data_IF_904630342567
#
_entry.id   IF_904630342567
#
_cell.length_a   1.000
_cell.length_b   1.000
_cell.length_c   1.000
_cell.angle_alpha   90.00
_cell.angle_beta   90.00
_cell.angle_gamma   90.00
#
_symmetry.space_group_name_H-M   'P 1'
#
loop_
_entity.id
_entity.type
_entity.pdbx_description
1 polymer ?
#
# COMPACT_ATOMS: atom_id res chain seq x y z
N UNK A 1 14.31 23.11 3.63
CA UNK A 1 13.00 23.40 3.69
C UNK A 1 12.91 23.82 2.13
N UNK A 2 12.65 22.82 1.07
CA UNK A 2 12.07 23.52 -0.10
C UNK A 2 10.58 23.86 -0.21
N UNK A 3 9.86 24.36 -0.52
CA UNK A 3 8.75 24.63 -0.75
C UNK A 3 8.49 23.69 -1.89
N UNK A 4 6.77 23.63 -1.38
CA UNK A 4 6.17 22.31 -2.74
C UNK A 4 5.78 22.70 -3.60
N UNK A 5 6.48 22.25 -4.38
CA UNK A 5 6.72 22.43 -6.37
C UNK A 5 7.82 23.34 -6.75
N UNK A 6 9.07 22.96 -5.95
CA UNK A 6 10.74 23.24 -6.68
C UNK A 6 10.82 22.01 -6.63
N UNK A 7 11.96 22.02 -7.77
CA UNK A 7 12.69 21.11 -8.38
C UNK A 7 14.41 21.00 -8.04
N UNK A 8 14.87 20.40 -7.64
CA UNK A 8 16.16 19.95 -7.39
C UNK A 8 16.95 19.84 -5.75
N UNK A 9 15.97 18.98 -4.74
CA UNK A 9 16.35 18.95 -3.22
C UNK A 9 16.97 17.18 -3.36
N UNK A 10 17.24 16.83 -4.36
CA UNK A 10 17.81 15.11 -4.27
C UNK A 10 19.63 15.61 -4.03
N UNK A 11 19.56 15.51 -2.88
CA UNK A 11 21.37 15.72 -1.98
C UNK A 11 22.13 14.16 -2.62
N UNK A 12 23.28 14.67 -3.23
CA UNK A 12 23.80 13.23 -3.55
C UNK A 12 24.38 12.88 -2.45
N UNK A 13 24.39 11.33 -2.08
CA UNK A 13 25.02 10.70 -1.40
C UNK A 13 26.92 11.42 -0.74
N UNK A 14 26.48 11.37 0.51
CA UNK A 14 26.40 10.77 1.70
C UNK A 14 25.40 11.45 2.75
N UNK A 15 24.15 12.29 2.57
CA UNK A 15 23.54 12.74 3.06
C UNK A 15 22.11 12.20 3.38
N UNK A 16 22.03 11.43 1.89
CA UNK A 16 20.43 10.78 1.54
C UNK A 16 20.51 8.95 2.79
N UNK A 17 19.57 8.81 2.95
CA UNK A 17 19.72 7.60 3.53
C UNK A 17 17.91 7.12 2.77
N UNK A 18 18.36 6.25 1.98
CA UNK A 18 17.24 5.44 1.40
C UNK A 18 16.07 5.08 2.49
N UNK A 19 15.05 5.33 3.31
CA UNK A 19 14.54 5.00 4.47
C UNK A 19 12.79 5.26 4.68
N UNK A 20 12.46 5.79 3.80
CA UNK A 20 10.97 6.43 3.36
C UNK A 20 10.55 5.52 2.16
N UNK A 21 9.48 5.10 2.34
CA UNK A 21 8.60 5.28 0.79
C UNK A 21 9.06 6.24 -0.25
N UNK A 22 8.92 7.14 -0.12
CA UNK A 22 9.35 8.23 -1.18
C UNK A 22 10.84 7.88 -2.11
N UNK A 23 11.44 7.66 -1.07
CA UNK A 23 12.70 6.94 -2.26
C UNK A 23 12.87 5.43 -2.74
N UNK A 24 11.76 4.58 -2.20
CA UNK A 24 11.65 3.43 -3.09
C UNK A 24 10.53 3.65 -4.61
N UNK A 25 9.98 5.03 -4.18
CA UNK A 25 9.15 5.00 -5.28
C UNK A 25 9.55 5.62 -6.96
N UNK A 26 10.82 6.08 -6.42
CA UNK A 26 11.59 6.99 -7.75
C UNK A 26 10.75 8.24 -8.90
N UNK A 27 9.58 7.65 -9.26
CA UNK A 27 8.70 8.42 -9.97
C UNK A 27 8.42 9.72 -9.05
N UNK A 28 8.30 9.37 -7.52
CA UNK A 28 7.80 10.77 -7.13
C UNK A 28 9.06 11.96 -7.10
N UNK A 29 10.07 11.68 -8.06
CA UNK A 29 11.27 12.69 -8.34
C UNK A 29 11.04 13.37 -9.75
N UNK A 30 10.91 14.38 -10.38
CA UNK A 30 11.12 15.66 -11.34
C UNK A 30 11.94 14.37 -12.39
N UNK A 31 13.21 13.60 -12.20
CA UNK A 31 13.56 12.46 -13.33
C UNK A 31 12.73 12.10 -13.97
N UNK A 32 11.82 11.65 -13.19
CA UNK A 32 10.80 10.27 -13.82
C UNK A 32 9.25 11.35 -14.52
N UNK A 33 9.93 12.44 -14.81
CA UNK A 33 8.39 13.43 -15.33
C UNK A 33 7.54 13.38 -14.55
N UNK A 34 7.37 13.48 -13.68
CA UNK A 34 6.34 13.31 -12.59
C UNK A 34 6.32 15.11 -12.05
N UNK A 35 4.95 15.73 -11.66
CA UNK A 35 5.22 16.83 -10.53
C UNK A 35 5.84 16.43 -9.03
N UNK A 36 6.01 17.44 -8.74
CA UNK A 36 6.36 17.21 -6.98
C UNK A 36 5.61 17.01 -6.48
N UNK A 37 5.40 15.64 -5.97
CA UNK A 37 4.61 14.66 -4.89
C UNK A 37 3.42 13.55 -5.83
N UNK A 38 3.46 13.61 -7.34
CA UNK A 38 2.78 12.97 -8.00
C UNK A 38 3.69 11.42 -8.12
N UNK A 39 2.68 10.79 -8.96
CA UNK A 39 3.35 9.04 -9.08
C UNK A 39 2.35 8.91 -10.21
N UNK A 40 2.83 7.95 -10.65
CA UNK A 40 2.64 7.00 -12.02
C UNK A 40 2.12 5.42 -11.52
N UNK A 41 0.88 5.36 -11.85
CA UNK A 41 0.55 3.58 -11.86
C UNK A 41 -0.12 2.95 -12.68
N UNK A 42 0.66 1.70 -13.23
CA UNK A 42 0.61 1.69 -14.69
C UNK A 42 -1.11 0.43 -14.44
N UNK A 43 -1.45 0.37 -15.39
CA UNK A 43 -2.60 -0.61 -15.15
C UNK A 43 -2.86 -1.28 -16.64
N UNK A 44 -3.13 -2.40 -17.06
CA UNK A 44 -3.96 -2.84 -17.76
C UNK A 44 -5.01 -2.38 -18.39
N UNK A 45 -4.93 -2.09 -19.81
CA UNK A 45 -6.20 -1.34 -20.64
C UNK A 45 -7.67 -2.08 -20.25
N UNK A 46 -7.52 -3.96 -20.19
CA UNK A 46 -8.29 -4.55 -20.38
C UNK A 46 -9.17 -5.13 -19.23
N UNK A 47 -8.32 -4.54 -18.06
CA UNK A 47 -8.51 -4.29 -16.31
C UNK A 47 -8.43 -5.72 -16.05
N UNK A 48 -7.07 -6.54 -16.42
CA UNK A 48 -6.52 -7.58 -15.64
C UNK A 48 -5.37 -6.85 -14.90
N UNK A 49 -5.33 -8.25 -13.56
CA UNK A 49 -4.19 -7.68 -12.64
C UNK A 49 -3.09 -6.95 -13.42
N UNK A 50 -1.94 -6.08 -13.39
CA UNK A 50 -0.82 -5.55 -13.92
C UNK A 50 -0.03 -5.46 -12.44
N UNK A 51 0.67 -6.82 -12.48
CA UNK A 51 1.63 -7.24 -11.38
C UNK A 51 3.12 -6.56 -11.26
N UNK A 52 4.28 -6.25 -10.07
CA UNK A 52 5.35 -5.91 -10.06
C UNK A 52 5.85 -6.54 -11.43
N UNK A 53 5.91 -7.94 -11.40
CA UNK A 53 6.40 -9.47 -11.99
C UNK A 53 6.53 -8.19 -13.67
N UNK A 54 4.90 -8.00 -14.21
CA UNK A 54 4.58 -7.44 -15.35
C UNK A 54 5.22 -6.07 -15.78
N UNK A 55 5.38 -4.79 -14.64
CA UNK A 55 6.41 -4.19 -14.54
C UNK A 55 7.43 -3.76 -15.10
N UNK A 56 8.47 -4.97 -14.57
CA UNK A 56 9.43 -5.65 -14.87
C UNK A 56 9.80 -6.39 -15.92
N UNK A 57 8.77 -6.95 -16.52
CA UNK A 57 8.90 -7.60 -18.13
C UNK A 57 8.66 -6.72 -19.13
N UNK A 58 7.98 -5.66 -18.57
CA UNK A 58 7.44 -5.11 -19.71
C UNK A 58 7.93 -3.59 -20.60
N UNK A 59 8.07 -3.30 -21.47
CA UNK A 59 8.76 -1.57 -22.24
C UNK A 59 6.84 -0.85 -22.48
N UNK A 60 7.63 0.36 -22.24
CA UNK A 60 6.40 1.04 -23.37
C UNK A 60 6.63 1.23 -24.34
N UNK A 61 5.86 2.34 -25.69
CA UNK A 61 5.56 2.32 -26.67
C UNK A 61 7.17 2.70 -27.39
N UNK A 62 7.87 3.50 -26.80
CA UNK A 62 9.35 3.99 -26.86
C UNK A 62 10.57 2.55 -26.30
N UNK A 63 10.13 1.35 -25.88
CA UNK A 63 11.13 0.92 -25.64
C UNK A 63 11.93 0.77 -24.22
N UNK A 64 11.30 1.66 -23.43
CA UNK A 64 11.59 2.33 -22.17
C UNK A 64 11.08 0.80 -20.99
N UNK A 65 11.91 0.17 -20.32
CA UNK A 65 11.84 -0.55 -19.32
C UNK A 65 10.37 0.42 -18.12
N UNK A 66 9.20 -0.18 -17.52
CA UNK A 66 7.91 0.47 -16.87
C UNK A 66 8.37 0.57 -15.37
N UNK A 67 9.14 -0.59 -14.97
CA UNK A 67 8.86 -0.95 -13.55
C UNK A 67 9.73 0.42 -13.00
N UNK A 68 10.64 1.39 -13.41
CA UNK A 68 11.49 2.32 -13.03
C UNK A 68 10.40 3.50 -12.52
N UNK A 69 9.51 3.37 -13.62
CA UNK A 69 8.48 4.91 -14.10
C UNK A 69 7.05 4.34 -13.42
N UNK A 70 7.01 3.09 -12.97
CA UNK A 70 5.54 2.51 -12.10
C UNK A 70 5.76 2.59 -10.51
N UNK A 71 4.98 3.69 -9.92
CA UNK A 71 4.94 3.73 -8.67
C UNK A 71 4.38 2.66 -7.66
N UNK A 72 3.73 1.45 -8.13
CA UNK A 72 3.46 0.29 -7.61
C UNK A 72 4.31 -0.60 -7.88
N UNK A 73 5.20 -0.40 -8.69
CA UNK A 73 6.64 -1.59 -8.33
C UNK A 73 7.87 -0.90 -7.39
N UNK A 74 7.53 0.59 -7.21
CA UNK A 74 8.73 1.32 -5.71
C UNK A 74 8.02 0.78 -4.90
N UNK A 75 6.77 0.65 -4.69
CA UNK A 75 6.14 0.35 -3.14
C UNK A 75 6.55 -1.33 -3.06
N UNK A 76 6.46 -2.06 -4.20
CA UNK A 76 6.90 -3.59 -4.17
C UNK A 76 8.11 -3.37 -3.60
N UNK A 77 9.04 -2.47 -4.02
CA UNK A 77 10.52 -2.33 -3.83
C UNK A 77 10.40 -2.06 -2.05
N UNK A 78 9.48 -1.04 -1.61
CA UNK A 78 9.66 -1.11 -0.37
C UNK A 78 9.13 -1.67 0.52
N UNK A 79 8.17 -2.98 0.37
CA UNK A 79 7.40 -3.53 0.79
C UNK A 79 8.84 -5.11 1.22
N UNK A 80 9.21 -5.35 -0.18
CA UNK A 80 10.74 -6.19 0.36
C UNK A 80 11.79 -6.42 0.99
N UNK A 81 11.89 -4.50 1.30
CA UNK A 81 12.84 -3.78 2.34
C UNK A 81 12.65 -4.40 3.58
N UNK A 82 10.84 -4.24 3.48
CA UNK A 82 10.38 -4.06 4.93
C UNK A 82 10.18 -5.68 5.36
N UNK A 83 11.24 -6.93 4.45
CA UNK A 83 10.62 -8.42 4.60
C UNK A 83 9.26 -9.00 4.31
N UNK A 84 8.39 -8.05 3.68
CA UNK A 84 7.53 -8.86 3.12
C UNK A 84 7.52 -9.18 1.20
N UNK A 85 7.32 -10.11 0.78
CA UNK A 85 6.75 -10.26 -0.70
C UNK A 85 7.70 -10.95 -1.07
N UNK A 86 7.77 -11.47 -2.16
CA UNK A 86 8.37 -12.65 -2.94
C UNK A 86 10.06 -12.71 -2.58
N UNK A 87 10.92 -13.76 -2.65
CA UNK A 87 11.96 -13.91 -2.63
C UNK A 87 12.84 -13.06 -3.81
N UNK A 88 12.07 -13.39 -5.05
CA UNK A 88 12.88 -12.83 -6.08
C UNK A 88 11.40 -11.50 -6.54
N UNK A 89 11.89 -10.50 -6.26
CA UNK A 89 11.18 -9.55 -6.44
C UNK A 89 10.55 -9.34 -7.91
N UNK A 90 11.58 -9.54 -9.22
CA UNK A 90 11.45 -9.28 -10.49
C UNK A 90 10.46 -10.56 -11.15
N UNK A 91 9.71 -11.12 -9.93
CA UNK A 91 8.63 -12.50 -9.96
C UNK A 91 7.38 -12.09 -9.14
N UNK A 92 7.71 -10.95 -8.65
CA UNK A 92 6.48 -10.72 -7.58
C UNK A 92 5.22 -10.58 -8.04
N UNK A 93 4.20 -11.54 -8.01
CA UNK A 93 2.53 -11.73 -8.66
C UNK A 93 2.05 -11.25 -7.38
N UNK A 94 2.30 -10.96 -6.32
CA UNK A 94 1.48 -10.76 -5.00
C UNK A 94 1.15 -9.21 -4.57
N UNK A 95 1.98 -8.70 -5.63
CA UNK A 95 1.73 -7.18 -5.50
C UNK A 95 1.27 -6.49 -6.62
N UNK A 96 0.20 -5.29 -7.10
CA UNK A 96 -0.24 -5.69 -8.16
C UNK A 96 -1.13 -4.31 -8.10
N UNK A 97 -1.38 -3.10 -9.20
CA UNK A 97 -2.54 -2.69 -9.52
C UNK A 97 -4.01 -2.89 -10.66
N UNK A 98 -4.69 -2.78 -10.59
CA UNK A 98 -5.97 -2.78 -11.63
C UNK A 98 -6.90 -2.19 -11.72
N UNK A 99 -7.83 -1.70 -12.60
CA UNK A 99 -8.74 -0.82 -12.54
C UNK A 99 -9.89 -1.62 -12.30
N UNK A 100 -10.75 -1.06 -11.69
CA UNK A 100 -12.17 -1.09 -11.21
C UNK A 100 -13.18 -1.61 -12.52
N UNK A 101 -14.15 -2.57 -12.30
CA UNK A 101 -14.91 -3.09 -12.80
C UNK A 101 -16.07 -2.04 -13.32
N UNK A 102 -16.47 -0.80 -13.69
CA UNK A 102 -16.95 0.58 -13.79
C UNK A 102 -15.52 0.85 -14.94
N UNK A 103 -14.53 0.81 -15.33
CA UNK A 103 -13.65 1.30 -15.82
C UNK A 103 -13.52 0.41 -16.91
N UNK A 104 -13.30 -1.03 -16.93
CA UNK A 104 -12.75 -2.10 -17.65
C UNK A 104 -13.86 -3.29 -17.16
N UNK A 105 -13.90 -4.64 -18.43
CA UNK A 105 -14.92 -5.18 -18.02
C UNK A 105 -14.23 -6.63 -17.47
N UNK A 106 -12.56 -6.40 -16.91
CA UNK A 106 -11.96 -7.39 -16.37
C UNK A 106 -11.20 -6.38 -14.73
N UNK A 107 -12.06 -5.84 -14.52
CA UNK A 107 -11.76 -4.98 -13.41
C UNK A 107 -12.14 -5.41 -11.94
N UNK A 108 -11.20 -4.72 -11.18
CA UNK A 108 -11.36 -5.51 -9.72
C UNK A 108 -13.11 -5.08 -9.66
N UNK A 109 -13.47 -5.88 -8.97
CA UNK A 109 -15.19 -5.78 -8.15
C UNK A 109 -15.16 -5.63 -6.96
N UNK A 110 -16.50 -4.70 -6.48
CA UNK A 110 -16.77 -4.77 -5.02
C UNK A 110 -16.66 -5.76 -4.31
N UNK A 111 -17.00 -7.13 -5.08
CA UNK A 111 -17.34 -8.41 -4.77
C UNK A 111 -15.75 -8.60 -3.77
N UNK A 112 -14.43 -8.58 -5.36
CA UNK A 112 -13.47 -8.76 -4.89
C UNK A 112 -12.53 -7.85 -3.49
N UNK A 113 -13.44 -6.48 -3.44
CA UNK A 113 -13.02 -6.01 -2.59
C UNK A 113 -13.18 -6.28 -0.76
N UNK A 114 -14.64 -6.56 -1.15
CA UNK A 114 -15.00 -8.01 -0.09
C UNK A 114 -14.15 -9.04 0.49
N UNK A 115 -13.38 -9.76 -0.54
CA UNK A 115 -13.08 -11.08 -0.51
C UNK A 115 -11.63 -10.51 0.08
N UNK A 116 -10.90 -9.51 -0.11
CA UNK A 116 -9.81 -8.81 0.47
C UNK A 116 -10.19 -8.79 2.09
N UNK A 117 -10.93 -7.55 2.01
CA UNK A 117 -11.37 -7.39 3.59
C UNK A 117 -11.49 -8.77 4.00
N UNK A 118 -12.03 -9.22 3.58
CA UNK A 118 -12.68 -10.46 5.11
C UNK A 118 -11.74 -11.37 4.82
N UNK A 119 -10.70 -11.14 4.26
CA UNK A 119 -8.90 -11.90 4.32
C UNK A 119 -8.55 -11.07 5.09
N UNK A 120 -8.69 -10.37 6.12
CA UNK A 120 -7.94 -9.53 6.89
C UNK A 120 -7.15 -8.72 5.85
N UNK A 121 -7.08 -8.04 4.75
CA UNK A 121 -6.42 -7.38 4.08
C UNK A 121 -6.82 -6.05 3.99
N UNK A 122 -5.53 -5.16 3.38
CA UNK A 122 -6.42 -3.57 3.29
C UNK A 122 -5.93 -3.54 1.52
N UNK A 123 -6.95 -2.52 1.31
CA UNK A 123 -7.11 -2.10 -0.66
C UNK A 123 -6.37 -0.75 -0.46
N UNK A 124 -5.29 -0.71 -1.53
CA UNK A 124 -5.45 1.24 -1.74
C UNK A 124 -6.38 1.35 -2.68
N UNK A 125 -6.93 2.27 -2.47
CA UNK A 125 -8.08 2.92 -3.40
C UNK A 125 -7.59 3.84 -4.04
N UNK A 126 -7.44 4.07 -5.51
CA UNK A 126 -7.08 5.11 -6.08
C UNK A 126 -8.19 5.51 -6.90
N UNK A 127 -8.43 6.94 -6.82
CA UNK A 127 -8.92 8.11 -7.23
C UNK A 127 -8.07 9.25 -8.07
N UNK A 128 -8.81 10.01 -9.06
CA UNK A 128 -8.03 10.31 -9.99
C UNK A 128 -7.08 11.44 -8.79
N UNK A 129 -5.89 11.39 -9.10
CA UNK A 129 -4.36 12.26 -8.23
C UNK A 129 -4.61 12.36 -6.90
N UNK A 130 -5.19 10.92 -6.12
CA UNK A 130 -5.03 10.66 -4.84
C UNK A 130 -5.04 9.13 -4.71
N UNK A 131 -4.38 8.75 -3.01
CA UNK A 131 -4.81 7.66 -3.03
C UNK A 131 -4.90 7.18 -1.65
N UNK A 132 -5.94 6.29 -1.21
CA UNK A 132 -6.27 6.11 0.27
C UNK A 132 -6.42 4.76 0.62
N UNK A 133 -6.39 4.68 1.93
CA UNK A 133 -6.77 3.19 2.65
C UNK A 133 -8.27 2.12 2.58
N UNK A 134 -8.66 1.89 2.23
CA UNK A 134 -10.05 0.85 1.98
C UNK A 134 -9.48 -0.24 3.02
N UNK A 135 -10.39 -0.02 4.09
CA UNK A 135 -10.06 -1.27 5.09
C UNK A 135 -11.70 -1.67 5.66
N UNK A 136 -12.97 -1.64 4.99
CA UNK A 136 -13.78 -1.94 5.28
C UNK A 136 -15.04 -1.65 4.15
N UNK A 137 -16.04 -2.36 4.22
CA UNK A 137 -17.36 -2.19 3.63
C UNK A 137 -18.99 -2.13 4.64
N UNK A 138 -19.73 -1.06 3.85
CA UNK A 138 -21.20 -1.39 4.31
C UNK A 138 -22.25 -2.08 3.84
N UNK A 139 -23.18 -2.25 4.42
CA UNK A 139 -24.28 -3.40 3.77
C UNK A 139 -24.74 -2.96 2.44
N UNK A 140 -24.60 -1.68 2.28
CA UNK A 140 -25.83 -0.57 1.09
C UNK A 140 -24.48 -0.39 0.11
N UNK A 141 -23.13 -1.01 -0.31
CA UNK A 141 -22.48 -1.33 -0.87
C UNK A 141 -21.43 0.17 -1.32
N UNK A 142 -21.05 0.91 0.08
CA UNK A 142 -20.14 1.74 0.46
C UNK A 142 -18.96 1.01 0.95
N UNK A 143 -17.75 1.66 0.68
CA UNK A 143 -16.70 1.26 1.06
C UNK A 143 -16.25 2.68 2.05
N UNK A 144 -15.26 1.88 3.03
CA UNK A 144 -14.96 2.52 4.23
C UNK A 144 -13.55 2.88 4.14
N UNK A 145 -13.00 3.92 4.23
CA UNK A 145 -11.51 4.19 3.95
C UNK A 145 -11.03 5.07 5.09
N UNK A 146 -9.68 5.41 4.95
CA UNK A 146 -9.33 6.07 5.52
C UNK A 146 -8.47 7.42 4.52
N UNK A 147 -8.54 8.89 4.03
CA UNK A 147 -7.08 9.35 3.51
C UNK A 147 -5.68 9.86 3.90
N UNK A 148 -5.04 9.58 3.07
CA UNK A 148 -3.72 9.95 3.15
C UNK A 148 -3.79 11.81 4.29
N UNK A 149 -4.70 12.31 4.17
CA UNK A 149 -4.59 13.53 5.10
C UNK A 149 -4.94 13.94 6.14
N UNK A 150 -5.56 12.81 6.89
CA UNK A 150 -6.06 12.55 7.88
C UNK A 150 -7.12 12.58 8.87
N UNK A 151 -8.05 12.54 7.32
CA UNK A 151 -9.36 11.49 7.68
C UNK A 151 -9.25 10.85 7.89
N UNK A 152 -10.64 9.98 8.80
CA UNK A 152 -10.69 8.79 8.84
C UNK A 152 -11.97 8.23 9.20
N UNK A 153 -12.16 6.55 8.60
CA UNK A 153 -13.62 6.72 8.66
C UNK A 153 -14.78 7.27 7.57
N UNK A 154 -14.25 7.50 6.34
CA UNK A 154 -15.26 7.97 5.14
C UNK A 154 -15.52 6.97 4.71
N UNK A 155 -17.00 7.72 3.78
CA UNK A 155 -17.55 6.14 3.19
C UNK A 155 -17.40 6.90 1.68
N UNK A 156 -17.61 5.91 0.70
CA UNK A 156 -18.35 6.28 -0.49
C UNK A 156 -18.98 4.91 -1.56
N UNK A 157 -19.73 5.34 -2.57
CA UNK A 157 -19.96 3.89 -3.31
C UNK A 157 -19.11 3.75 -3.92
N UNK A 158 -18.86 1.89 -4.16
CA UNK A 158 -17.80 1.63 -4.89
C UNK A 158 -18.07 2.32 -6.35
N UNK A 159 -16.76 2.15 -7.52
CA UNK A 159 -16.96 2.72 -8.77
C UNK A 159 -17.34 4.74 -8.43
N UNK A 160 -17.77 5.57 -7.60
CA UNK A 160 -18.15 6.88 -6.78
C UNK A 160 -16.96 7.47 -7.11
N UNK A 161 -16.96 8.83 -6.14
CA UNK A 161 -15.97 9.61 -6.49
C UNK A 161 -16.18 10.25 -4.72
N UNK A 162 -14.96 10.46 -4.48
CA UNK A 162 -14.09 11.20 -3.39
C UNK A 162 -13.91 12.95 -3.83
N UNK A 163 -14.53 14.17 -3.12
CA UNK A 163 -14.20 15.57 -3.47
C UNK A 163 -14.38 15.50 -5.24
N UNK A 164 -15.12 14.87 -5.80
CA UNK A 164 -14.86 14.76 -7.36
C UNK A 164 -13.64 14.52 -8.34
N UNK A 165 -12.96 13.46 -6.95
CA UNK A 165 -11.85 12.46 -7.79
C UNK A 165 -12.60 11.34 -7.92
N UNK A 166 -12.69 11.00 -9.49
CA UNK A 166 -13.57 9.55 -9.42
C UNK A 166 -12.41 8.50 -9.53
N UNK A 167 -13.37 7.08 -8.69
CA UNK A 167 -12.50 6.13 -8.38
C UNK A 167 -12.03 5.35 -10.16
N UNK A 168 -10.90 5.25 -9.97
CA UNK A 168 -9.72 4.89 -11.36
C UNK A 168 -9.58 3.24 -11.03
N UNK A 169 -8.85 2.61 -10.03
CA UNK A 169 -8.72 1.55 -9.44
C UNK A 169 -8.25 1.18 -8.13
N UNK A 170 -7.70 0.59 -8.05
CA UNK A 170 -6.73 -0.28 -6.95
C UNK A 170 -5.49 -0.81 -6.77
N UNK A 171 -4.67 -0.84 -5.83
CA UNK A 171 -3.69 -1.32 -5.47
C UNK A 171 -3.64 -2.45 -4.38
N UNK A 172 -3.10 -3.84 -4.43
CA UNK A 172 -3.50 -5.03 -3.82
C UNK A 172 -2.43 -5.54 -3.77
N UNK A 173 -2.08 -5.82 -1.92
CA UNK A 173 -0.97 -6.84 -1.74
C UNK A 173 -1.55 -8.28 -0.81
N UNK A 174 -0.89 -9.17 -1.79
CA UNK A 174 -1.32 -10.59 -0.74
C UNK A 174 0.11 -10.43 0.01
N UNK A 175 0.19 -10.39 1.40
CA UNK A 175 1.90 -10.24 2.16
C UNK A 175 1.98 -11.75 1.87
N UNK A 176 3.33 -11.79 1.79
CA UNK A 176 3.85 -13.17 2.12
C UNK A 176 5.02 -12.75 2.75
N UNK A 177 5.90 -13.68 3.18
CA UNK A 177 7.28 -13.24 4.27
C UNK A 177 6.54 -12.26 5.71
N UNK A 178 8.10 -11.79 5.96
CA UNK A 178 7.58 -11.13 7.27
C UNK A 178 7.77 -11.89 8.16
N UNK A 179 8.84 -11.92 9.17
CA UNK A 179 8.76 -12.52 10.75
C UNK A 179 7.51 -12.11 11.37
N UNK A 180 6.87 -12.40 11.98
CA UNK A 180 5.19 -11.92 12.79
C UNK A 180 6.12 -10.86 13.73
N UNK A 181 5.90 -9.73 13.55
CA UNK A 181 6.30 -8.72 14.87
C UNK A 181 6.41 -9.23 16.27
N UNK A 182 7.61 -9.27 16.77
CA UNK A 182 7.55 -9.83 17.91
C UNK A 182 6.69 -9.11 18.91
N UNK A 183 5.90 -10.21 19.66
CA UNK A 183 4.83 -8.88 20.59
C UNK A 183 6.25 -8.13 21.50
N UNK A 184 6.02 -6.72 21.49
CA UNK A 184 7.12 -6.03 22.03
C UNK A 184 6.95 -6.58 23.42
N UNK A 185 8.58 -6.79 24.12
CA UNK A 185 8.43 -7.50 25.19
C UNK A 185 8.14 -6.69 26.66
N UNK A 186 7.12 -5.48 26.17
CA UNK A 186 6.43 -5.44 27.19
C UNK A 186 5.03 -5.89 27.63
N UNK A 187 4.88 -6.50 26.40
CA UNK A 187 3.40 -7.43 26.52
C UNK A 187 3.61 -8.83 27.34
N UNK A 188 4.66 -9.35 26.74
CA UNK A 188 5.17 -10.36 27.62
C UNK A 188 5.51 -10.31 29.08
N UNK A 189 6.20 -9.25 29.05
CA UNK A 189 6.60 -8.18 30.87
C UNK A 189 4.95 -8.39 31.59
N UNK A 190 4.25 -7.71 30.61
CA UNK A 190 2.62 -7.50 31.59
C UNK A 190 1.98 -8.91 31.81
N UNK A 191 1.71 -9.64 30.61
CA UNK A 191 1.44 -11.33 31.35
C UNK A 191 2.48 -11.98 32.35
N UNK A 192 3.64 -12.19 32.36
CA UNK A 192 4.44 -12.73 33.48
C UNK A 192 4.47 -12.43 34.63
N UNK A 193 4.09 -10.32 34.66
CA UNK A 193 4.20 -9.49 35.55
C UNK A 193 2.49 -9.61 36.27
N UNK A 194 1.33 -10.06 35.66
CA UNK A 194 0.26 -10.33 36.01
C UNK A 194 0.09 -12.16 36.77
N UNK A 195 0.83 -12.51 36.13
CA UNK A 195 0.76 -13.86 36.86
C UNK A 195 1.43 -14.38 37.69
N UNK A 196 2.86 -13.32 38.10
CA UNK A 196 3.26 -13.23 39.43
C UNK A 196 2.49 -12.62 40.20
N UNK A 197 1.51 -11.56 40.28
CA UNK A 197 0.70 -11.08 41.17
C UNK A 197 -0.57 -11.75 41.43
N UNK A 198 -0.94 -12.59 40.54
CA UNK A 198 -1.77 -14.05 41.23
C UNK A 198 -1.07 -14.87 42.04
N UNK A 199 0.08 -15.46 41.39
CA UNK A 199 0.73 -16.02 42.35
C UNK A 199 1.33 -16.03 43.78
N UNK A 200 2.00 -14.39 43.89
CA UNK A 200 1.71 -14.02 45.17
C UNK A 200 0.76 -14.09 45.92
N UNK A 201 -0.59 -13.32 45.16
CA UNK A 201 -1.69 -13.34 45.83
C UNK A 201 -2.67 -14.44 47.05
N UNK A 202 -1.92 -15.77 46.00
CA UNK A 202 -2.51 -17.20 46.38
C UNK A 202 -1.80 -17.49 47.71
N UNK A 203 -0.26 -16.98 47.70
CA UNK A 203 0.59 -17.67 48.87
C UNK A 203 0.47 -16.63 50.09
N UNK A 204 -0.06 -15.73 49.61
CA UNK A 204 -0.72 -15.06 51.34
C UNK A 204 -1.64 -15.18 51.41
N UNK A 205 -3.03 -15.64 50.79
CA UNK A 205 -4.03 -16.36 51.68
C UNK A 205 -4.03 -17.44 52.32
N UNK A 206 -2.92 -18.38 52.41
CA UNK A 206 -2.69 -19.40 53.05
C UNK A 206 -1.88 -19.19 54.53
N UNK A 207 -1.77 -17.97 54.81
CA UNK A 207 -1.00 -18.09 55.86
C UNK A 207 -2.11 -17.02 57.29
#
# INVERSE_FOLDING_TARGET
>A
FVAYGGSGDDVANPTHANNSLADFMGTNQDLAGNSNGSTTLYYWTNGAPFTAKDAFDTVDQFNNPIWPMDGMYGIDEYLHYAGYGSADITQDTSFYTQLIDTQASLGFTFANYKDEIDAGRVVMIQVEGHSMFGYGYTTDGEIIFDDTWGHHNLEMTWGGSYGSMDQWGVTCFTPSGGSPVPLPSSLLLMISGLAGLAGWRVRFRQK
#
